data_IF_116575323831
#
_entry.id   IF_116575323831
#
_cell.length_a   1.000
_cell.length_b   1.000
_cell.length_c   1.000
_cell.angle_alpha   90.00
_cell.angle_beta   90.00
_cell.angle_gamma   90.00
#
_symmetry.space_group_name_H-M   'P 1'
#
loop_
_entity.id
_entity.type
_entity.pdbx_description
1 polymer ?
#
# COMPACT_ATOMS: atom_id res chain seq x y z
N UNK A 1 -10.97 -15.34 15.22
CA UNK A 1 -11.15 -14.98 16.87
C UNK A 1 -9.85 -15.82 17.75
N UNK A 2 -9.10 -14.96 18.20
CA UNK A 2 -7.89 -14.42 18.22
C UNK A 2 -8.36 -15.36 20.07
N UNK A 3 -9.54 -14.87 20.57
CA UNK A 3 -10.14 -15.33 22.07
C UNK A 3 -10.32 -17.05 21.85
N UNK A 4 -11.15 -17.06 21.06
CA UNK A 4 -11.31 -18.98 20.46
C UNK A 4 -10.52 -19.43 19.51
N UNK A 5 -9.46 -18.99 19.01
CA UNK A 5 -8.34 -19.63 18.50
C UNK A 5 -9.25 -19.67 17.54
N UNK A 6 -9.25 -19.83 16.67
CA UNK A 6 -10.52 -20.27 15.23
C UNK A 6 -10.79 -19.11 14.02
N UNK A 7 -10.30 -19.28 12.82
CA UNK A 7 -10.80 -18.71 11.73
C UNK A 7 -12.13 -19.11 11.21
N UNK A 8 -12.18 -18.40 10.47
CA UNK A 8 -13.67 -18.39 9.88
C UNK A 8 -13.76 -17.95 8.67
N UNK A 9 -13.93 -19.14 7.72
CA UNK A 9 -14.18 -19.21 5.69
C UNK A 9 -14.91 -17.93 5.45
N UNK A 10 -14.06 -17.24 4.85
CA UNK A 10 -15.42 -16.24 4.18
C UNK A 10 -15.75 -16.42 2.63
N UNK A 11 -16.18 -15.73 1.97
CA UNK A 11 -16.48 -15.85 0.32
C UNK A 11 -15.24 -16.36 -0.31
N UNK A 12 -14.85 -17.20 -1.03
CA UNK A 12 -13.74 -17.35 -2.07
C UNK A 12 -13.83 -16.14 -3.02
N UNK A 13 -12.19 -16.12 -2.90
CA UNK A 13 -11.84 -14.77 -4.84
C UNK A 13 -12.09 -15.78 -5.55
N UNK A 14 -12.98 -15.73 -6.43
CA UNK A 14 -13.36 -17.05 -7.24
C UNK A 14 -12.81 -16.18 -8.99
N UNK A 15 -12.08 -14.81 -8.86
CA UNK A 15 -11.74 -14.32 -10.23
C UNK A 15 -10.48 -14.80 -10.76
N UNK A 16 -9.81 -15.98 -10.32
CA UNK A 16 -8.55 -16.46 -10.76
C UNK A 16 -7.68 -16.60 -9.56
N UNK A 17 -6.86 -17.67 -9.44
CA UNK A 17 -5.86 -18.19 -8.72
C UNK A 17 -4.62 -17.33 -8.71
N UNK A 18 -3.97 -16.86 -7.76
CA UNK A 18 -3.18 -15.94 -7.80
C UNK A 18 -2.06 -15.97 -6.89
N UNK A 19 -0.83 -15.81 -6.96
CA UNK A 19 0.24 -15.67 -5.78
C UNK A 19 0.80 -14.24 -6.00
N UNK A 20 1.31 -13.28 -4.61
CA UNK A 20 2.11 -12.41 -4.64
C UNK A 20 0.77 -11.23 -4.89
N UNK A 21 -0.18 -11.12 -4.74
CA UNK A 21 -1.32 -10.33 -5.18
C UNK A 21 -1.18 -8.69 -4.40
N UNK A 22 -1.60 -7.82 -4.73
CA UNK A 22 -1.41 -6.21 -3.87
C UNK A 22 -2.91 -6.04 -2.78
N UNK A 23 -2.65 -6.44 -1.70
CA UNK A 23 -3.91 -6.17 -0.99
C UNK A 23 -3.97 -4.96 -0.08
N UNK A 24 -4.70 -4.16 0.57
CA UNK A 24 -4.57 -3.34 1.75
C UNK A 24 -6.08 -2.98 2.40
N UNK A 25 -5.82 -2.33 3.16
CA UNK A 25 -7.13 -1.73 3.80
C UNK A 25 -7.55 -0.49 3.66
N UNK A 26 -8.40 0.23 3.62
CA UNK A 26 -8.90 1.35 3.44
C UNK A 26 -10.06 1.64 4.05
N UNK A 27 -10.18 2.40 5.46
CA UNK A 27 -11.73 2.62 6.39
C UNK A 27 -11.75 1.40 6.21
N UNK A 28 -11.62 0.06 7.00
CA UNK A 28 -12.00 -1.14 7.32
C UNK A 28 -12.23 -2.04 5.87
N UNK A 29 -12.54 -1.02 5.15
CA UNK A 29 -13.12 -2.40 3.93
C UNK A 29 -11.39 -2.60 3.14
N UNK A 30 -11.43 -4.67 2.98
CA UNK A 30 -10.09 -4.86 2.54
C UNK A 30 -10.14 -4.39 1.05
N UNK A 31 -9.20 -4.88 0.53
CA UNK A 31 -9.11 -4.53 -1.04
C UNK A 31 -7.92 -5.38 -1.73
N UNK A 32 -8.49 -5.95 -2.30
CA UNK A 32 -6.86 -7.20 -3.52
C UNK A 32 -7.43 -6.91 -4.69
N UNK A 33 -6.13 -7.01 -5.69
CA UNK A 33 -6.12 -7.36 -7.01
C UNK A 33 -4.55 -7.62 -7.51
N UNK A 34 -4.20 -7.48 -8.36
CA UNK A 34 -3.17 -7.71 -9.29
C UNK A 34 -2.63 -9.17 -9.19
N UNK A 35 -1.02 -9.85 -8.93
CA UNK A 35 -0.55 -10.62 -8.96
C UNK A 35 -0.25 -11.69 -10.18
N UNK A 36 0.25 -13.07 -9.92
CA UNK A 36 0.30 -13.88 -11.05
C UNK A 36 -0.51 -14.75 -10.99
N UNK A 37 -1.13 -15.88 -12.17
CA UNK A 37 -1.98 -16.66 -11.73
C UNK A 37 -2.20 -17.37 -13.30
N UNK A 38 -2.95 -18.03 -13.09
CA UNK A 38 -3.54 -18.65 -14.18
C UNK A 38 -4.78 -18.37 -14.97
N UNK A 39 -5.20 -18.28 -15.88
CA UNK A 39 -6.57 -18.36 -16.46
C UNK A 39 -7.17 -19.68 -16.78
N UNK A 40 -8.73 -19.73 -16.72
CA UNK A 40 -9.13 -20.87 -16.73
C UNK A 40 -9.06 -21.68 -17.74
N UNK A 41 -7.76 -21.65 -18.80
CA UNK A 41 -7.27 -22.31 -19.93
C UNK A 41 -5.74 -22.69 -19.56
N UNK A 42 -5.36 -22.79 -18.57
CA UNK A 42 -3.89 -22.77 -18.05
C UNK A 42 -2.44 -21.61 -18.89
N UNK A 43 -3.16 -20.29 -18.87
CA UNK A 43 -2.22 -19.54 -19.31
C UNK A 43 -1.28 -18.69 -18.33
N UNK A 44 -0.73 -18.22 -18.51
CA UNK A 44 0.11 -17.11 -17.71
C UNK A 44 -0.44 -16.22 -17.28
N UNK A 45 -0.57 -15.40 -16.80
CA UNK A 45 -1.40 -14.40 -16.46
C UNK A 45 -1.05 -13.37 -15.32
N UNK A 46 -0.15 -12.09 -15.95
CA UNK A 46 -0.41 -11.04 -14.60
C UNK A 46 -1.31 -10.45 -14.82
N UNK A 47 -2.39 -10.07 -13.43
CA UNK A 47 -3.26 -9.55 -13.68
C UNK A 47 -3.56 -8.04 -13.06
N UNK A 48 -4.11 -6.74 -14.16
CA UNK A 48 -4.53 -5.40 -13.36
C UNK A 48 -6.31 -5.51 -12.85
N UNK A 49 -6.78 -6.49 -12.38
CA UNK A 49 -8.04 -6.36 -11.61
C UNK A 49 -7.85 -5.89 -10.64
N UNK A 50 -9.42 -5.28 -9.72
CA UNK A 50 -8.93 -4.64 -8.55
C UNK A 50 -10.57 -5.38 -7.68
N UNK A 51 -10.20 -5.27 -6.76
CA UNK A 51 -11.97 -5.94 -6.46
C UNK A 51 -11.47 -4.90 -4.54
N UNK A 52 -13.15 -5.34 -4.03
CA UNK A 52 -12.93 -4.85 -2.84
C UNK A 52 -14.19 -5.77 -2.23
N UNK A 53 -13.63 -6.36 -0.67
CA UNK A 53 -14.71 -7.07 -0.20
C UNK A 53 -15.76 -6.40 0.53
N UNK A 54 -16.89 -6.97 0.18
CA UNK A 54 -17.98 -6.32 1.41
C UNK A 54 -18.39 -7.75 2.31
N UNK A 55 -18.33 -6.77 3.36
CA UNK A 55 -18.02 -7.43 4.77
C UNK A 55 -19.70 -8.03 5.11
N UNK A 56 -20.60 -7.26 4.68
CA UNK A 56 -22.01 -6.92 5.25
C UNK A 56 -22.91 -8.48 4.30
N UNK A 57 -22.63 -8.59 2.99
CA UNK A 57 -22.86 -9.61 1.92
C UNK A 57 -21.83 -10.23 1.85
N UNK A 58 -21.20 -10.45 2.65
CA UNK A 58 -20.15 -11.79 2.36
C UNK A 58 -19.27 -11.90 0.83
N UNK A 59 -19.26 -10.70 -0.07
CA UNK A 59 -18.78 -11.18 -1.34
C UNK A 59 -17.60 -10.24 -1.99
N UNK A 60 -17.20 -10.12 -3.13
CA UNK A 60 -16.35 -9.33 -3.56
C UNK A 60 -17.08 -8.84 -4.68
N UNK A 61 -16.97 -8.19 -4.61
CA UNK A 61 -17.30 -6.63 -5.71
C UNK A 61 -15.51 -6.01 -6.33
N UNK A 62 -16.00 -6.33 -8.05
CA UNK A 62 -15.19 -5.50 -9.18
C UNK A 62 -15.21 -4.16 -9.41
N UNK A 63 -13.90 -3.78 -9.29
CA UNK A 63 -14.09 -1.88 -8.97
C UNK A 63 -13.32 -1.41 -10.83
N UNK A 64 -13.01 -0.72 -10.97
CA UNK A 64 -12.19 -0.35 -12.34
C UNK A 64 -10.74 -0.79 -11.92
N UNK A 65 -10.48 -1.33 -13.07
CA UNK A 65 -8.97 -1.97 -13.22
C UNK A 65 -8.17 -0.60 -13.23
N UNK A 66 -6.80 -1.73 -12.94
CA UNK A 66 -5.79 -0.71 -13.25
C UNK A 66 -5.40 -0.17 -14.38
N UNK A 67 -4.84 0.98 -14.46
CA UNK A 67 -4.80 1.66 -15.72
C UNK A 67 -3.76 1.29 -16.67
N UNK A 68 -2.89 0.90 -15.74
CA UNK A 68 -1.58 0.12 -16.95
C UNK A 68 -1.57 -1.05 -17.09
N UNK A 69 -0.41 -1.85 -17.36
CA UNK A 69 -0.11 -3.33 -16.87
C UNK A 69 -0.54 -3.77 -16.36
N UNK A 70 -0.45 -5.05 -16.04
CA UNK A 70 -0.64 -5.92 -14.53
C UNK A 70 0.85 -5.74 -14.07
N UNK A 71 0.98 -6.38 -12.66
CA UNK A 71 2.06 -6.58 -11.70
C UNK A 71 1.86 -7.33 -10.64
N UNK A 72 3.26 -7.23 -10.43
CA UNK A 72 3.35 -8.60 -9.27
C UNK A 72 4.35 -8.85 -8.35
N UNK A 73 4.36 -8.82 -6.81
CA UNK A 73 5.38 -8.68 -5.67
C UNK A 73 5.90 -7.10 -5.84
N UNK A 74 5.27 -6.37 -6.40
CA UNK A 74 5.79 -4.87 -5.50
C UNK A 74 5.09 -5.01 -3.93
N UNK A 75 4.76 -3.64 -3.67
CA UNK A 75 4.79 -3.86 -1.92
C UNK A 75 2.92 -2.56 -2.47
N UNK A 76 2.88 -2.73 -1.21
CA UNK A 76 1.39 -1.50 -0.77
C UNK A 76 1.46 -1.10 1.03
N UNK A 77 0.98 -0.27 0.94
CA UNK A 77 0.25 0.54 1.81
C UNK A 77 -1.39 1.22 1.50
N UNK A 78 -1.64 1.75 3.03
CA UNK A 78 -2.40 2.83 2.81
C UNK A 78 -2.10 3.94 3.88
N UNK A 79 -3.05 4.62 3.20
CA UNK A 79 -2.79 6.45 4.11
C UNK A 79 -3.66 7.44 3.60
N UNK A 80 -4.21 7.80 4.58
CA UNK A 80 -5.28 8.83 4.96
C UNK A 80 -6.49 8.61 3.78
N UNK A 81 -7.20 7.73 3.96
CA UNK A 81 -8.40 7.01 3.13
C UNK A 81 -7.86 6.59 2.05
N UNK A 82 -6.74 6.20 1.51
CA UNK A 82 -6.03 6.02 0.43
C UNK A 82 -5.40 4.92 0.19
N UNK A 83 -5.57 4.29 -0.86
CA UNK A 83 -4.88 2.75 -1.56
C UNK A 83 -3.46 3.18 -1.75
N UNK A 84 -2.39 2.31 -1.88
CA UNK A 84 -1.28 2.34 -2.20
C UNK A 84 -0.77 1.40 -3.07
N UNK A 85 -0.23 1.31 -4.25
CA UNK A 85 0.97 0.22 -4.89
C UNK A 85 2.03 0.74 -5.24
N UNK A 86 3.05 0.26 -5.27
CA UNK A 86 4.70 0.32 -5.23
C UNK A 86 5.19 -0.46 -5.88
N UNK A 87 6.30 -0.32 -7.08
CA UNK A 87 7.25 -0.94 -7.59
C UNK A 87 6.45 -2.34 -7.84
N UNK A 88 7.34 -3.41 -8.22
CA UNK A 88 6.59 -4.76 -8.42
C UNK A 88 7.27 -5.02 -10.03
N UNK A 89 6.88 -6.18 -10.53
CA UNK A 89 7.23 -6.52 -12.06
C UNK A 89 6.14 -6.21 -12.62
N UNK A 90 6.15 -6.33 -13.83
CA UNK A 90 4.91 -5.64 -15.00
C UNK A 90 4.47 -7.20 -15.53
N UNK A 91 4.66 -7.44 -17.12
CA UNK A 91 3.90 -8.47 -17.70
C UNK A 91 5.02 -9.19 -17.95
N UNK A 92 4.99 -10.54 -18.22
CA UNK A 92 5.86 -11.46 -18.64
C UNK A 92 6.82 -11.69 -17.39
N UNK A 93 6.79 -11.00 -16.19
CA UNK A 93 7.61 -10.76 -15.04
C UNK A 93 8.69 -10.08 -15.68
N UNK A 94 8.68 -8.73 -16.18
CA UNK A 94 9.56 -8.38 -16.94
C UNK A 94 9.85 -7.18 -16.27
N UNK A 95 10.62 -6.29 -15.85
CA UNK A 95 10.90 -5.12 -14.99
C UNK A 95 9.97 -4.09 -15.76
N UNK A 96 9.39 -3.18 -14.69
CA UNK A 96 8.39 -2.00 -15.30
C UNK A 96 9.86 -0.46 -15.53
N UNK A 97 9.19 -0.17 -16.00
CA UNK A 97 10.51 0.71 -16.77
C UNK A 97 11.19 1.81 -14.99
N UNK A 98 10.22 2.26 -14.37
CA UNK A 98 10.59 2.88 -13.03
C UNK A 98 9.88 2.27 -12.35
N UNK A 99 10.38 2.77 -10.65
CA UNK A 99 9.47 2.32 -9.50
C UNK A 99 8.34 2.96 -9.17
N UNK A 100 7.43 2.82 -10.15
CA UNK A 100 6.03 3.36 -10.07
C UNK A 100 5.31 3.52 -8.47
N UNK A 101 4.79 4.75 -8.34
CA UNK A 101 3.77 4.81 -7.17
C UNK A 101 2.46 5.15 -7.80
N UNK A 102 1.17 4.55 -7.32
CA UNK A 102 0.18 4.65 -7.80
C UNK A 102 -0.47 4.65 -6.47
N UNK A 103 -1.32 5.78 -6.25
CA UNK A 103 -2.26 6.12 -5.66
C UNK A 103 -4.07 5.52 -5.89
N UNK A 104 -4.50 4.82 -4.92
CA UNK A 104 -6.05 4.45 -5.34
C UNK A 104 -6.81 5.31 -4.53
N UNK A 105 -7.92 6.25 -5.00
CA UNK A 105 -8.95 7.08 -4.47
C UNK A 105 -10.19 5.79 -4.26
N UNK A 106 -10.81 5.43 -3.12
CA UNK A 106 -12.32 4.53 -2.90
C UNK A 106 -13.20 5.47 -3.13
N UNK A 107 -13.51 6.75 -3.36
CA UNK A 107 -14.71 7.22 -3.66
C UNK A 107 -15.05 7.54 -5.26
N UNK A 108 -13.69 7.51 -5.44
CA UNK A 108 -13.47 7.79 -7.28
C UNK A 108 -13.68 6.71 -7.88
N UNK A 109 -13.41 5.36 -7.63
CA UNK A 109 -12.76 4.38 -8.02
C UNK A 109 -11.29 4.42 -9.52
N UNK A 110 -10.50 5.10 -8.75
CA UNK A 110 -9.83 5.91 -9.52
C UNK A 110 -7.52 5.75 -8.98
N UNK A 111 -7.41 5.58 -9.93
CA UNK A 111 -6.10 5.14 -9.90
C UNK A 111 -5.17 6.61 -10.49
N UNK A 112 -4.56 7.14 -9.53
CA UNK A 112 -3.43 8.52 -10.05
C UNK A 112 -1.86 7.84 -9.96
N UNK A 113 -1.02 7.78 -11.14
CA UNK A 113 -0.06 7.43 -11.12
C UNK A 113 0.70 9.13 -10.30
N UNK A 114 1.73 8.88 -9.36
CA UNK A 114 2.32 9.89 -8.63
C UNK A 114 3.91 9.68 -8.62
N UNK A 115 4.78 9.96 -7.84
CA UNK A 115 6.32 10.18 -8.43
C UNK A 115 7.16 8.79 -7.91
N UNK A 116 7.29 7.92 -9.34
CA UNK A 116 8.80 6.94 -8.45
C UNK A 116 9.18 6.83 -7.88
N UNK A 117 9.57 6.12 -7.49
CA UNK A 117 10.80 5.91 -6.41
C UNK A 117 12.36 5.69 -7.26
N UNK A 118 13.18 6.37 -7.12
CA UNK A 118 14.85 6.22 -7.72
C UNK A 118 15.22 4.50 -7.61
N UNK A 119 15.79 4.70 -9.06
CA UNK A 119 15.86 3.39 -9.75
C UNK A 119 15.33 2.47 -10.15
N UNK A 120 15.60 1.25 -10.62
CA UNK A 120 14.24 0.84 -11.01
C UNK A 120 13.40 -0.22 -10.20
N UNK A 121 12.25 -0.12 -11.16
CA UNK A 121 11.50 -1.34 -10.45
C UNK A 121 11.92 -2.08 -9.52
N UNK A 122 11.28 -2.71 -8.47
CA UNK A 122 11.87 -3.83 -7.58
C UNK A 122 10.93 -5.75 -7.29
N UNK A 123 11.34 -6.32 -7.39
CA UNK A 123 10.54 -7.63 -6.98
C UNK A 123 10.53 -7.78 -5.73
N UNK A 124 9.66 -7.89 -4.93
CA UNK A 124 9.45 -8.01 -3.31
C UNK A 124 10.28 -6.87 -2.73
N UNK A 125 10.07 -5.92 -2.83
CA UNK A 125 10.42 -4.77 -2.38
C UNK A 125 9.46 -4.69 -0.51
N UNK A 126 10.02 -3.99 0.30
CA UNK A 126 9.21 -4.00 2.14
C UNK A 126 8.81 -2.40 2.04
N UNK A 127 7.61 -2.09 2.22
CA UNK A 127 7.46 -0.89 2.69
C UNK A 127 6.44 -0.67 3.89
N UNK A 128 6.58 0.51 4.70
CA UNK A 128 5.84 0.56 5.98
C UNK A 128 5.46 2.44 6.06
N UNK A 129 4.35 2.50 6.78
CA UNK A 129 4.19 3.87 6.87
C UNK A 129 4.46 4.63 8.55
N UNK A 130 4.79 5.64 8.45
CA UNK A 130 5.11 5.88 9.81
C UNK A 130 5.28 7.38 9.52
N UNK A 131 4.36 8.72 10.39
CA UNK A 131 4.32 9.45 10.48
C UNK A 131 4.37 10.49 9.12
N UNK A 132 3.33 10.21 8.33
CA UNK A 132 3.24 10.68 7.00
C UNK A 132 4.01 10.13 6.20
N UNK A 133 5.28 9.54 6.57
CA UNK A 133 6.36 8.91 5.51
C UNK A 133 6.03 7.68 5.27
N UNK A 134 6.22 7.03 4.10
CA UNK A 134 5.97 5.89 3.03
C UNK A 134 7.69 5.93 3.01
N UNK A 135 8.40 4.71 4.09
CA UNK A 135 9.69 3.94 3.41
C UNK A 135 9.32 2.95 2.99
N UNK A 136 10.49 2.51 1.87
CA UNK A 136 11.14 1.52 0.90
C UNK A 136 12.24 1.13 0.86
N UNK A 137 12.29 -0.56 1.36
CA UNK A 137 13.50 -1.19 1.40
C UNK A 137 13.62 -2.06 1.17
N UNK A 138 14.63 -2.68 0.55
CA UNK A 138 15.33 -3.87 0.03
C UNK A 138 14.37 -4.43 -1.52
N UNK A 139 14.40 -5.36 -2.05
CA UNK A 139 14.02 -5.53 -3.23
C UNK A 139 15.08 -6.10 -4.09
N UNK A 140 14.12 -7.28 -5.15
CA UNK A 140 15.39 -7.23 -6.40
C UNK A 140 15.16 -6.26 -7.63
N UNK A 141 16.03 -6.31 -8.33
CA UNK A 141 15.76 -5.17 -9.97
C UNK A 141 16.22 -6.64 -10.68
N UNK A 142 15.43 -6.87 -11.72
CA UNK A 142 15.79 -7.68 -12.20
C UNK A 142 16.50 -7.38 -13.78
N UNK A 143 16.36 -6.09 -14.08
CA UNK A 143 17.06 -5.71 -15.30
C UNK A 143 18.48 -5.86 -14.83
N UNK A 144 19.22 -4.77 -13.76
CA UNK A 144 20.36 -4.87 -13.27
C UNK A 144 20.93 -5.93 -12.76
N UNK A 145 20.38 -7.19 -11.87
CA UNK A 145 20.65 -7.75 -11.00
C UNK A 145 20.64 -7.50 -9.64
N UNK A 146 20.67 -6.03 -9.39
CA UNK A 146 20.74 -5.74 -8.08
C UNK A 146 19.93 -6.25 -6.88
N UNK A 147 20.28 -6.54 -5.84
CA UNK A 147 19.57 -7.12 -4.64
C UNK A 147 20.45 -5.44 -3.80
N UNK A 148 19.01 -4.69 -3.14
CA UNK A 148 18.93 -3.52 -2.65
C UNK A 148 18.93 -3.94 -0.98
N UNK A 149 19.68 -2.79 -0.27
CA UNK A 149 19.79 -2.99 0.97
C UNK A 149 19.67 -1.40 1.83
N UNK A 150 19.05 -0.54 0.62
CA UNK A 150 18.67 0.64 1.14
C UNK A 150 17.47 0.64 1.90
N UNK A 151 17.47 2.02 2.25
CA UNK A 151 16.37 2.86 2.84
C UNK A 151 15.71 4.19 1.93
N UNK A 152 14.67 3.94 1.32
CA UNK A 152 14.30 5.31 0.84
C UNK A 152 12.88 5.75 1.76
N UNK A 153 12.69 7.49 1.34
CA UNK A 153 11.10 7.79 2.39
C UNK A 153 10.90 8.53 1.51
N UNK A 154 9.29 8.68 1.33
CA UNK A 154 8.51 9.63 0.33
C UNK A 154 7.59 10.23 1.92
N UNK A 155 7.76 11.57 2.05
CA UNK A 155 6.67 12.18 2.55
C UNK A 155 5.03 12.02 1.61
N UNK A 156 3.94 11.65 2.34
CA UNK A 156 2.90 11.22 1.79
C UNK A 156 1.80 12.94 1.57
N UNK A 157 2.03 13.57 2.67
CA UNK A 157 1.46 14.88 2.89
C UNK A 157 2.37 15.81 3.78
N UNK A 158 1.80 16.98 3.26
CA UNK A 158 2.63 18.12 4.02
C UNK A 158 1.60 18.41 5.47
N UNK A 159 0.36 18.20 5.73
CA UNK A 159 -0.60 18.22 6.11
C UNK A 159 -0.76 17.27 7.47
N UNK A 160 0.40 17.25 7.96
CA UNK A 160 0.68 16.13 9.29
C UNK A 160 1.51 16.50 10.27
N UNK A 161 0.52 16.51 10.98
CA UNK A 161 0.93 16.82 12.45
C UNK A 161 0.30 16.46 13.77
N UNK A 162 0.51 16.96 14.99
CA UNK A 162 -0.56 16.61 16.31
C UNK A 162 -1.96 17.30 15.82
N UNK A 163 -2.77 16.62 15.80
CA UNK A 163 -3.90 17.93 15.49
C UNK A 163 -5.10 17.53 16.49
N UNK A 164 -4.23 17.18 17.79
CA UNK A 164 -5.36 17.25 19.08
C UNK A 164 -4.94 18.38 20.02
N UNK A 165 -6.11 18.85 19.76
CA UNK A 165 -5.97 20.36 21.21
C UNK A 165 -5.63 19.91 22.63
N UNK A 166 -5.61 18.69 23.40
CA UNK A 166 -5.35 18.61 24.51
C UNK A 166 -3.82 18.53 24.50
N UNK A 167 -3.15 17.89 23.32
CA UNK A 167 -1.73 17.84 23.12
C UNK A 167 -1.25 19.31 23.42
N UNK A 168 0.46 19.46 24.03
CA UNK A 168 1.41 20.45 24.24
C UNK A 168 1.64 21.04 22.37
N UNK A 169 1.70 20.06 22.02
CA UNK A 169 2.55 20.30 20.63
C UNK A 169 1.47 20.15 19.74
N UNK A 170 0.08 20.78 19.61
CA UNK A 170 -1.17 20.73 18.98
C UNK A 170 -0.80 21.60 17.87
N UNK A 171 -1.32 21.93 16.74
CA UNK A 171 -0.97 22.85 15.64
C UNK A 171 -2.52 22.22 14.76
N UNK A 172 -3.22 23.52 14.97
CA UNK A 172 -4.61 23.78 14.33
C UNK A 172 -4.73 24.08 12.70
N UNK A 173 -2.71 24.33 11.99
CA UNK A 173 -2.94 24.13 10.59
C UNK A 173 -2.79 22.59 10.28
N UNK A 174 -2.83 21.51 11.01
CA UNK A 174 -3.34 20.39 10.42
C UNK A 174 -4.09 19.03 10.46
N UNK A 175 -4.60 18.58 9.75
CA UNK A 175 -5.70 17.84 9.43
C UNK A 175 -5.44 16.20 10.00
N UNK A 176 -4.29 15.57 9.56
CA UNK A 176 -4.06 14.59 9.55
C UNK A 176 -2.84 14.39 10.86
N UNK A 177 -3.71 12.98 11.50
CA UNK A 177 -3.09 12.99 12.91
C UNK A 177 -1.21 11.73 12.79
N UNK A 178 -0.24 12.56 12.64
CA UNK A 178 0.91 11.95 12.56
C UNK A 178 1.51 10.91 13.93
N UNK A 179 0.62 10.79 15.05
CA UNK A 179 0.64 10.04 16.31
C UNK A 179 1.68 10.83 16.71
N UNK A 180 2.47 12.47 16.71
CA UNK A 180 3.61 12.89 17.54
C UNK A 180 2.96 13.66 18.61
N UNK A 181 1.62 13.56 18.93
CA UNK A 181 0.90 14.60 20.05
C UNK A 181 1.64 13.94 21.25
N UNK A 182 1.84 15.02 22.30
CA UNK A 182 2.71 15.20 23.57
C UNK A 182 1.98 15.17 24.44
N UNK A 183 1.08 14.56 25.55
CA UNK A 183 0.54 15.04 26.57
C UNK A 183 1.22 14.97 27.79
N UNK A 184 2.32 15.23 27.78
CA UNK A 184 3.67 14.99 29.26
C UNK A 184 3.72 16.15 28.80
N UNK A 185 4.05 17.42 30.54
CA UNK A 185 5.02 18.56 30.05
C UNK A 185 6.61 18.04 30.57
N UNK A 186 7.49 17.99 29.90
CA UNK A 186 8.98 17.61 29.54
C UNK A 186 8.71 16.24 28.70
N UNK A 187 8.75 16.39 27.20
CA UNK A 187 9.11 15.80 26.55
C UNK A 187 10.51 14.55 26.64
N UNK A 188 10.22 13.46 26.60
CA UNK A 188 11.41 12.52 26.70
C UNK A 188 12.49 12.36 25.22
N UNK A 189 12.02 13.26 24.42
CA UNK A 189 12.48 13.37 23.07
C UNK A 189 13.88 14.38 23.64
N UNK A 190 15.12 13.80 23.68
CA UNK A 190 16.70 14.25 24.24
C UNK A 190 16.89 15.71 22.86
N UNK A 191 16.07 15.69 22.25
CA UNK A 191 16.36 16.68 20.78
C UNK A 191 14.64 17.69 21.15
N UNK A 192 13.93 17.79 21.96
CA UNK A 192 12.76 18.66 22.27
C UNK A 192 13.38 20.16 23.16
N UNK A 193 13.07 21.08 22.80
CA UNK A 193 13.35 22.14 23.53
C UNK A 193 12.04 22.32 24.14
N UNK A 194 12.45 21.66 26.07
CA UNK A 194 11.42 22.07 26.46
C UNK A 194 11.62 24.00 27.09
#
# INVERSE_FOLDING_TARGET
DILSNSWTQKADFTFGDRHHPFYFSINDTPYVGFGHGNTLNDNLVIYNDFYKYDISSDSWIQLNNFPSEGRVAGTQFSFNGKGYVLSGDGDDHGPLDSGELWEYDPEQDLWTQLISHPGGARWAPGSFVINCNVFLTSGFEAESGVYYNDLLSLQLSDDCGCNDEEAFNFNSSVSINDYSCCYVSGCTDSNSIN
#
